data_IF_663977702128
#
_entry.id   IF_663977702128
#
_cell.length_a   1.000
_cell.length_b   1.000
_cell.length_c   1.000
_cell.angle_alpha   90.00
_cell.angle_beta   90.00
_cell.angle_gamma   90.00
#
_symmetry.space_group_name_H-M   'P 1'
#
loop_
_entity.id
_entity.type
_entity.pdbx_description
1 polymer ?
#
# COMPACT_ATOMS: atom_id res chain seq x y z
N UNK A 1 -28.61 25.00 -5.53
CA UNK A 1 -30.14 24.36 -6.42
C UNK A 1 -29.89 23.12 -5.26
N UNK A 2 -30.58 22.87 -4.58
CA UNK A 2 -30.61 21.12 -3.97
C UNK A 2 -32.05 20.64 -4.67
N UNK A 3 -31.45 20.53 -5.86
CA UNK A 3 -32.27 19.82 -7.15
C UNK A 3 -32.26 18.05 -6.28
N UNK A 4 -33.57 17.96 -5.88
CA UNK A 4 -33.82 16.27 -5.01
C UNK A 4 -33.06 15.62 -5.90
N UNK A 5 -31.92 15.43 -6.15
CA UNK A 5 -31.18 13.48 -6.08
C UNK A 5 -31.92 12.69 -5.89
N UNK A 6 -32.47 12.14 -6.97
CA UNK A 6 -33.42 10.49 -6.60
C UNK A 6 -32.26 9.65 -7.06
N UNK A 7 -31.60 8.92 -5.82
CA UNK A 7 -30.60 8.00 -6.13
C UNK A 7 -31.44 6.16 -6.58
N UNK A 8 -32.63 6.48 -5.52
CA UNK A 8 -33.22 5.37 -6.14
C UNK A 8 -33.13 4.29 -4.63
N UNK A 9 -32.38 4.24 -3.58
CA UNK A 9 -31.91 4.07 -2.59
C UNK A 9 -31.73 5.00 -1.43
N UNK A 10 -31.84 4.57 -0.43
CA UNK A 10 -31.42 5.84 0.98
C UNK A 10 -30.09 6.15 1.01
N UNK A 11 -30.04 7.40 1.22
CA UNK A 11 -28.73 8.13 1.22
C UNK A 11 -28.80 8.85 2.42
N UNK A 12 -27.63 9.50 2.77
CA UNK A 12 -27.54 10.50 3.60
C UNK A 12 -26.27 11.38 3.06
N UNK A 13 -25.96 12.54 3.58
CA UNK A 13 -24.79 13.63 3.18
C UNK A 13 -23.69 13.28 4.50
N UNK A 14 -22.65 12.70 3.95
CA UNK A 14 -21.28 13.05 4.73
C UNK A 14 -20.10 14.02 4.30
N UNK A 15 -19.90 14.31 5.46
CA UNK A 15 -18.07 15.35 5.14
C UNK A 15 -17.12 14.31 5.53
N UNK A 16 -16.09 14.23 4.69
CA UNK A 16 -14.81 13.59 4.58
C UNK A 16 -13.91 14.76 3.89
N UNK A 17 -12.85 15.24 4.77
CA UNK A 17 -12.05 15.90 4.49
C UNK A 17 -12.55 17.32 4.34
N UNK A 18 -12.71 17.76 3.15
CA UNK A 18 -13.34 18.98 2.48
C UNK A 18 -14.17 19.23 2.15
N UNK A 19 -14.61 18.06 1.50
CA UNK A 19 -15.62 17.54 0.75
C UNK A 19 -17.03 16.93 1.44
N UNK A 20 -18.15 17.46 0.58
CA UNK A 20 -19.76 16.68 1.55
C UNK A 20 -19.80 15.94 0.40
N UNK A 21 -20.15 14.44 0.46
CA UNK A 21 -20.78 13.67 -0.52
C UNK A 21 -22.13 13.07 -0.39
N UNK A 22 -23.06 13.23 -0.99
CA UNK A 22 -24.23 11.98 -1.01
C UNK A 22 -23.31 10.69 -1.12
N UNK A 23 -24.14 9.62 -0.11
CA UNK A 23 -23.49 8.39 0.02
C UNK A 23 -24.72 7.29 0.57
N UNK A 24 -24.77 5.96 0.01
CA UNK A 24 -25.51 5.41 0.36
C UNK A 24 -26.15 5.27 1.91
N UNK A 25 -27.10 5.28 2.49
CA UNK A 25 -26.88 5.10 4.38
C UNK A 25 -26.99 3.66 4.70
N UNK A 26 -25.84 3.12 5.25
CA UNK A 26 -25.15 2.06 4.96
C UNK A 26 -26.24 1.16 5.99
N UNK A 27 -26.49 1.72 7.22
CA UNK A 27 -27.58 1.08 8.44
C UNK A 27 -28.50 0.47 7.30
N UNK A 28 -29.29 0.98 6.29
CA UNK A 28 -30.50 0.46 5.50
C UNK A 28 -30.23 -0.80 4.74
N UNK A 29 -28.61 -1.47 4.36
CA UNK A 29 -28.25 -2.34 3.77
C UNK A 29 -27.51 -3.61 4.70
N UNK A 30 -27.54 -3.31 6.29
CA UNK A 30 -27.25 -4.40 7.17
C UNK A 30 -29.14 -5.72 7.35
N UNK A 31 -28.62 -6.61 6.70
CA UNK A 31 -29.87 -7.52 7.53
C UNK A 31 -29.22 -8.32 8.47
N UNK A 32 -27.90 -8.61 8.74
CA UNK A 32 -27.78 -9.77 9.48
C UNK A 32 -26.64 -9.22 10.32
N UNK A 33 -25.99 -9.18 11.47
CA UNK A 33 -24.66 -8.32 12.17
C UNK A 33 -23.30 -9.27 11.34
N UNK A 34 -23.36 -9.94 10.85
CA UNK A 34 -22.05 -10.61 9.99
C UNK A 34 -22.02 -9.78 8.80
N UNK A 35 -22.77 -8.65 8.27
CA UNK A 35 -23.36 -8.18 7.16
C UNK A 35 -22.23 -7.35 6.62
N UNK A 36 -21.17 -7.12 5.77
CA UNK A 36 -20.35 -6.21 5.45
C UNK A 36 -21.17 -4.97 4.66
N UNK A 37 -21.98 -4.24 5.50
CA UNK A 37 -22.84 -3.29 4.55
C UNK A 37 -22.25 -2.45 3.27
N UNK A 38 -20.91 -2.25 3.39
CA UNK A 38 -20.13 -1.50 2.04
C UNK A 38 -20.79 -2.20 0.65
N UNK A 39 -20.15 -3.34 1.08
CA UNK A 39 -20.40 -4.47 -0.36
C UNK A 39 -22.05 -4.96 -0.47
N UNK A 40 -22.52 -4.74 0.25
CA UNK A 40 -24.39 -4.59 -0.59
C UNK A 40 -24.90 -3.58 -0.56
N UNK A 41 -24.40 -2.15 -0.47
CA UNK A 41 -25.05 -1.09 -0.50
C UNK A 41 -25.14 -0.84 -2.47
N UNK A 42 -26.00 -0.21 -3.32
CA UNK A 42 -25.81 -0.50 -4.55
C UNK A 42 -24.88 0.29 -4.86
N UNK A 43 -23.88 1.57 -4.29
CA UNK A 43 -23.16 1.72 -4.84
C UNK A 43 -21.76 1.73 -3.65
N UNK A 44 -20.75 1.79 -3.63
CA UNK A 44 -19.70 1.74 -2.81
C UNK A 44 -19.74 2.70 -2.12
N UNK A 45 -19.38 2.66 -0.77
CA UNK A 45 -18.82 3.57 -0.14
C UNK A 45 -18.27 2.97 1.61
N UNK A 46 -17.23 3.41 1.85
CA UNK A 46 -16.57 2.57 2.98
C UNK A 46 -15.87 3.84 4.04
N UNK A 47 -16.29 4.11 4.82
CA UNK A 47 -16.21 5.55 6.05
C UNK A 47 -14.64 4.29 6.68
N UNK A 48 -14.62 3.68 6.93
CA UNK A 48 -13.24 3.24 7.57
C UNK A 48 -12.03 3.46 6.46
N UNK A 49 -12.00 3.34 5.45
CA UNK A 49 -10.97 3.77 4.28
C UNK A 49 -10.31 5.48 4.32
N UNK A 50 -11.22 6.08 5.27
CA UNK A 50 -11.34 7.70 5.24
C UNK A 50 -9.61 7.87 5.45
N UNK A 51 -9.06 7.10 6.19
CA UNK A 51 -7.32 7.29 6.35
C UNK A 51 -6.75 6.69 5.36
N UNK A 52 -7.13 6.17 4.56
CA UNK A 52 -6.44 5.60 3.27
C UNK A 52 -6.94 6.81 1.88
N UNK A 53 -7.87 7.60 1.88
CA UNK A 53 -7.78 8.03 1.44
C UNK A 53 -7.12 9.52 1.84
N UNK A 54 -6.71 10.06 3.09
CA UNK A 54 -6.13 11.19 3.62
C UNK A 54 -4.87 10.95 3.57
N UNK A 55 -4.48 9.89 3.18
CA UNK A 55 -2.74 8.92 3.21
C UNK A 55 -2.84 9.51 1.65
N UNK A 56 -3.46 9.27 0.30
CA UNK A 56 -3.64 9.63 -0.56
C UNK A 56 -3.65 10.90 -0.77
N UNK A 57 -4.38 11.96 -0.77
CA UNK A 57 -4.52 13.64 -0.75
C UNK A 57 -2.91 13.54 -0.23
N UNK A 58 -2.20 13.15 0.74
CA UNK A 58 -0.96 13.57 0.99
C UNK A 58 -0.16 12.96 0.18
N UNK A 59 -0.22 12.29 -0.37
CA UNK A 59 0.98 11.37 -1.39
C UNK A 59 0.66 12.07 -2.69
N UNK A 60 -0.44 12.54 -2.60
CA UNK A 60 -0.51 12.93 -4.45
C UNK A 60 0.26 14.75 -4.37
N UNK A 61 0.22 15.14 -3.02
CA UNK A 61 0.18 16.49 -3.05
C UNK A 61 2.08 16.51 -2.43
N UNK A 62 2.72 15.42 -2.03
CA UNK A 62 4.05 15.09 -1.97
C UNK A 62 4.68 14.77 -3.76
N UNK A 63 3.96 14.27 -3.94
CA UNK A 63 4.16 13.85 -5.59
C UNK A 63 4.07 15.87 -6.15
N UNK A 64 3.01 15.91 -6.33
CA UNK A 64 2.84 17.74 -7.39
C UNK A 64 4.12 18.52 -6.58
N UNK A 65 4.62 18.68 -5.30
CA UNK A 65 5.68 19.35 -5.03
C UNK A 65 6.96 18.88 -5.40
N UNK A 66 7.17 17.66 -5.86
CA UNK A 66 8.24 16.93 -6.73
C UNK A 66 8.40 17.20 -8.07
N UNK A 67 7.06 17.17 -8.55
CA UNK A 67 6.94 17.63 -10.30
C UNK A 67 6.91 18.65 -10.80
N UNK A 68 6.77 19.89 -9.55
CA UNK A 68 6.39 21.40 -9.39
C UNK A 68 5.90 21.78 -11.00
N UNK A 69 4.48 21.27 -11.06
CA UNK A 69 3.95 21.36 -12.44
C UNK A 69 2.15 21.31 -12.38
N UNK A 70 1.55 21.65 -13.03
CA UNK A 70 -0.44 21.05 -12.92
C UNK A 70 -0.33 20.00 -13.73
N UNK A 71 -1.50 18.93 -13.31
CA UNK A 71 -1.20 17.78 -13.28
C UNK A 71 -2.30 17.25 -13.46
N UNK A 72 -2.76 16.11 -13.98
CA UNK A 72 -4.10 15.20 -14.56
C UNK A 72 -3.67 13.82 -13.60
N UNK A 73 -4.83 13.47 -13.06
CA UNK A 73 -5.08 12.49 -12.05
C UNK A 73 -6.34 11.08 -12.38
N UNK A 74 -6.39 9.80 -12.60
CA UNK A 74 -7.14 9.15 -12.55
C UNK A 74 -7.59 8.38 -11.82
N UNK A 75 -9.08 8.36 -11.26
CA UNK A 75 -9.39 7.66 -10.57
C UNK A 75 -10.26 6.29 -10.95
N UNK A 76 -9.88 4.86 -11.70
CA UNK A 76 -10.73 4.06 -12.59
C UNK A 76 -12.02 3.86 -11.53
N UNK A 77 -12.01 3.51 -10.45
CA UNK A 77 -12.22 2.64 -9.63
C UNK A 77 -13.06 3.24 -8.50
N UNK A 78 -14.34 4.03 -9.00
CA UNK A 78 -14.46 5.34 -7.73
C UNK A 78 -15.84 4.88 -7.06
N UNK A 79 -16.38 4.23 -7.26
CA UNK A 79 -17.44 4.18 -6.02
C UNK A 79 -18.24 5.34 -6.30
N UNK A 80 -18.74 6.17 -5.49
CA UNK A 80 -19.18 7.20 -4.86
C UNK A 80 -18.36 8.60 -5.67
N UNK A 81 -17.38 8.14 -5.79
CA UNK A 81 -16.34 9.58 -6.40
C UNK A 81 -15.40 10.18 -5.44
N UNK A 82 -15.55 9.74 -4.30
CA UNK A 82 -15.14 10.74 -2.98
C UNK A 82 -13.42 11.07 -3.03
N UNK A 83 -12.90 9.89 -3.40
CA UNK A 83 -11.32 9.94 -3.40
C UNK A 83 -10.86 10.70 -4.74
N UNK A 84 -11.73 10.79 -5.89
CA UNK A 84 -11.29 12.04 -6.98
C UNK A 84 -11.78 13.19 -6.71
N UNK A 85 -12.91 13.64 -6.28
CA UNK A 85 -13.72 15.03 -5.44
C UNK A 85 -12.65 15.33 -4.96
N UNK A 86 -11.93 14.65 -3.23
CA UNK A 86 -10.83 14.97 -2.55
C UNK A 86 -9.79 15.48 -3.40
N UNK A 87 -9.59 14.34 -4.46
CA UNK A 87 -8.03 15.17 -5.05
C UNK A 87 -8.06 16.59 -5.75
N UNK A 88 -9.65 16.75 -6.45
CA UNK A 88 -9.72 17.87 -7.31
C UNK A 88 -9.78 19.25 -6.46
N UNK A 89 -10.26 18.85 -5.23
CA UNK A 89 -10.20 19.91 -3.84
C UNK A 89 -9.34 19.91 -2.68
N UNK A 90 -8.94 18.90 -2.57
CA UNK A 90 -7.85 18.62 -1.77
C UNK A 90 -6.07 19.40 -2.15
N UNK A 91 -6.09 18.90 -3.02
CA UNK A 91 -4.49 18.80 -4.01
C UNK A 91 -4.34 19.80 -4.87
N UNK A 92 -3.26 20.37 -4.46
CA UNK A 92 -2.39 21.93 -5.06
C UNK A 92 -2.08 21.70 -6.38
N UNK A 93 -2.69 22.32 -7.76
CA UNK A 93 -1.64 21.82 -8.75
C UNK A 93 -2.31 20.41 -9.45
N UNK A 94 -3.84 20.37 -9.23
CA UNK A 94 -4.07 19.60 -9.88
C UNK A 94 -5.77 20.05 -10.89
N UNK A 95 -4.88 20.07 -12.37
CA UNK A 95 -6.03 20.46 -13.29
C UNK A 95 -7.04 19.94 -13.48
N UNK A 96 -7.22 18.33 -13.66
CA UNK A 96 -8.09 17.31 -13.95
C UNK A 96 -8.14 15.96 -13.19
N UNK A 97 -9.22 15.72 -13.09
CA UNK A 97 -9.34 14.45 -12.28
C UNK A 97 -10.46 13.52 -13.55
N UNK A 98 -9.71 12.44 -13.49
CA UNK A 98 -10.78 11.40 -14.35
C UNK A 98 -11.42 10.66 -13.31
N UNK A 99 -12.56 10.51 -13.19
CA UNK A 99 -13.19 9.89 -12.03
C UNK A 99 -14.03 8.57 -12.90
N UNK A 100 -13.73 7.20 -12.41
CA UNK A 100 -14.59 6.59 -13.62
C UNK A 100 -15.03 5.21 -12.67
N UNK A 101 -16.46 4.85 -12.69
CA UNK A 101 -17.33 3.55 -12.67
C UNK A 101 -17.70 2.43 -13.18
N UNK A 102 -17.89 1.36 -13.41
CA UNK A 102 -18.56 0.48 -14.17
C UNK A 102 -20.07 0.54 -13.82
N UNK A 103 -20.43 0.59 -12.59
CA UNK A 103 -21.89 0.80 -12.39
C UNK A 103 -22.18 2.08 -12.28
N UNK A 104 -23.58 1.73 -13.60
CA UNK A 104 -24.24 3.41 -13.46
C UNK A 104 -24.72 4.05 -12.68
N UNK A 105 -25.06 3.43 -11.38
CA UNK A 105 -25.52 4.32 -10.23
C UNK A 105 -24.44 4.81 -9.74
N UNK A 106 -23.34 4.47 -9.61
CA UNK A 106 -22.26 4.61 -9.10
C UNK A 106 -21.52 6.44 -9.55
N UNK A 107 -22.09 6.16 -10.98
CA UNK A 107 -21.38 7.12 -11.93
C UNK A 107 -22.69 8.27 -11.53
N UNK A 108 -23.69 8.09 -11.71
CA UNK A 108 -24.73 9.44 -10.89
C UNK A 108 -24.70 9.95 -10.15
N UNK A 109 -24.46 8.96 -8.68
CA UNK A 109 -24.07 9.49 -7.54
C UNK A 109 -22.91 10.40 -7.70
N UNK A 110 -21.65 9.80 -8.57
CA UNK A 110 -20.19 10.60 -8.24
C UNK A 110 -20.44 12.01 -9.25
N UNK A 111 -21.04 11.99 -9.86
CA UNK A 111 -21.67 13.33 -11.00
C UNK A 111 -22.49 14.60 -10.01
N UNK A 112 -23.53 13.93 -9.29
CA UNK A 112 -23.70 14.55 -8.45
C UNK A 112 -23.17 15.09 -7.23
N UNK A 113 -21.92 14.21 -7.09
CA UNK A 113 -20.96 14.55 -5.82
C UNK A 113 -20.36 15.52 -5.98
N UNK A 114 -19.96 15.78 -7.40
CA UNK A 114 -19.02 16.56 -8.15
C UNK A 114 -19.74 18.17 -8.16
N UNK A 115 -20.83 18.06 -8.40
CA UNK A 115 -21.72 19.22 -8.24
C UNK A 115 -22.00 20.05 -6.92
N UNK A 116 -22.29 18.78 -6.11
CA UNK A 116 -22.10 19.41 -5.17
C UNK A 116 -21.25 20.22 -4.34
N UNK A 117 -19.60 19.91 -5.20
CA UNK A 117 -18.84 20.67 -4.15
C UNK A 117 -18.34 21.68 -5.24
N UNK A 118 -18.98 22.11 -6.65
CA UNK A 118 -18.96 23.27 -7.97
C UNK A 118 -17.43 22.40 -8.45
N UNK A 119 -17.15 21.63 -8.69
CA UNK A 119 -16.04 20.27 -9.16
C UNK A 119 -16.09 20.48 -11.21
N UNK A 120 -17.34 20.39 -11.29
CA UNK A 120 -18.12 19.77 -12.64
C UNK A 120 -16.95 20.45 -14.15
N UNK A 121 -16.03 21.64 -13.47
CA UNK A 121 -14.85 22.29 -14.89
C UNK A 121 -13.67 21.01 -14.31
N UNK A 122 -13.23 20.70 -13.18
CA UNK A 122 -12.42 20.10 -13.39
C UNK A 122 -12.40 18.42 -12.85
N UNK A 123 -13.22 17.84 -12.34
CA UNK A 123 -14.05 16.53 -12.74
C UNK A 123 -14.44 15.64 -13.65
N UNK A 124 -14.20 14.77 -14.48
CA UNK A 124 -14.73 14.47 -15.58
C UNK A 124 -15.29 13.28 -15.21
N UNK A 125 -16.84 12.36 -15.19
CA UNK A 125 -17.07 11.53 -14.70
C UNK A 125 -16.96 10.43 -16.04
N UNK A 126 -17.27 9.34 -16.00
CA UNK A 126 -17.03 8.36 -17.41
C UNK A 126 -17.50 6.99 -16.54
N UNK A 127 -18.27 6.21 -17.25
CA UNK A 127 -19.12 5.00 -17.35
C UNK A 127 -18.23 3.92 -17.99
N UNK A 128 -17.32 3.58 -17.92
CA UNK A 128 -16.83 2.37 -18.19
C UNK A 128 -15.86 1.90 -18.05
N UNK A 129 -15.70 0.36 -18.17
CA UNK A 129 -14.54 -0.43 -17.67
C UNK A 129 -13.30 0.36 -17.46
N UNK A 130 -12.44 -0.22 -16.59
CA UNK A 130 -11.33 0.79 -15.93
C UNK A 130 -9.97 0.72 -16.44
N UNK A 131 -9.97 -1.29 -17.56
CA UNK A 131 -9.04 -1.15 -18.60
C UNK A 131 -9.32 -0.45 -19.86
N UNK A 132 -10.78 -0.59 -20.67
CA UNK A 132 -11.05 0.15 -21.38
C UNK A 132 -10.47 1.94 -21.36
N UNK A 133 -10.82 2.25 -19.95
CA UNK A 133 -10.65 3.62 -19.81
C UNK A 133 -9.33 4.11 -20.03
N UNK A 134 -8.29 3.38 -19.25
CA UNK A 134 -7.13 3.52 -19.17
C UNK A 134 -6.43 3.31 -20.64
N UNK A 135 -6.58 1.75 -21.39
CA UNK A 135 -6.36 2.08 -22.56
C UNK A 135 -6.47 2.82 -23.13
N UNK A 136 -7.39 3.97 -23.53
CA UNK A 136 -7.84 4.88 -23.92
C UNK A 136 -6.46 6.18 -23.67
N UNK A 137 -6.03 6.05 -22.46
CA UNK A 137 -4.86 7.00 -22.09
C UNK A 137 -3.44 6.54 -22.26
N UNK A 138 -3.77 5.41 -23.17
CA UNK A 138 -2.11 5.11 -23.30
C UNK A 138 -1.07 5.77 -24.72
N UNK A 139 -1.84 6.53 -25.33
CA UNK A 139 -1.55 6.83 -25.98
C UNK A 139 -0.79 8.07 -25.80
N UNK A 140 0.49 8.33 -26.37
CA UNK A 140 1.55 9.82 -25.92
C UNK A 140 1.04 10.91 -25.88
N UNK A 141 1.02 11.92 -24.83
CA UNK A 141 0.45 13.08 -24.68
C UNK A 141 -1.12 13.05 -24.15
N UNK A 142 -1.70 12.00 -24.16
CA UNK A 142 -3.38 11.48 -22.86
C UNK A 142 -2.99 11.12 -21.85
N UNK A 143 -1.73 10.92 -21.72
CA UNK A 143 -1.37 9.68 -20.38
C UNK A 143 -1.65 10.48 -19.12
N UNK A 144 -2.01 10.03 -17.81
CA UNK A 144 -2.11 10.78 -16.63
C UNK A 144 -0.43 10.74 -16.03
N UNK A 145 -0.86 11.81 -15.11
CA UNK A 145 0.37 12.00 -14.19
C UNK A 145 0.00 11.24 -12.84
N UNK A 146 -0.72 11.14 -12.41
CA UNK A 146 -1.28 9.89 -11.29
C UNK A 146 -2.39 8.90 -11.29
N UNK A 147 -2.17 7.87 -11.01
CA UNK A 147 -3.37 6.70 -11.19
C UNK A 147 -3.64 6.06 -9.97
N UNK A 148 -4.60 5.88 -9.32
CA UNK A 148 -5.22 5.28 -7.83
C UNK A 148 -6.44 4.43 -8.05
N UNK A 149 -5.15 2.75 -8.10
CA UNK A 149 -6.04 1.98 -8.24
C UNK A 149 -6.07 1.34 -7.07
N UNK A 150 -8.06 1.06 -6.69
CA UNK A 150 -8.14 0.93 -5.44
C UNK A 150 -9.57 0.19 -5.54
N UNK A 151 -9.20 -1.21 -5.87
CA UNK A 151 -10.64 -2.12 -6.28
C UNK A 151 -11.14 -3.51 -4.82
N UNK A 152 -11.57 -3.42 -5.06
CA UNK A 152 -12.44 -5.28 -4.36
C UNK A 152 -11.38 -5.98 -4.38
N UNK A 153 -10.40 -6.52 -3.99
CA UNK A 153 -9.24 -7.33 -3.49
C UNK A 153 -8.32 -7.27 -4.22
N UNK A 154 -7.89 -7.65 -5.59
CA UNK A 154 -6.70 -7.50 -6.03
C UNK A 154 -6.26 -6.30 -7.01
N UNK A 155 -5.28 -5.50 -7.80
CA UNK A 155 -5.55 -4.45 -8.47
C UNK A 155 -4.60 -4.88 -9.31
N UNK A 156 -4.18 -6.34 -9.20
CA UNK A 156 -3.15 -7.47 -10.79
C UNK A 156 -4.37 -6.37 -11.71
N UNK A 157 -5.67 -7.61 -12.27
CA UNK A 157 -6.18 -6.78 -13.53
C UNK A 157 -6.34 -5.90 -14.03
N UNK A 158 -5.85 -4.50 -13.60
CA UNK A 158 -5.51 -3.16 -13.66
C UNK A 158 -4.00 -3.05 -14.21
N UNK A 159 -3.03 -3.22 -13.74
CA UNK A 159 -1.89 -2.93 -13.69
C UNK A 159 -1.30 -2.60 -14.85
N UNK A 160 -1.56 -3.46 -15.73
CA UNK A 160 -1.32 -3.53 -17.44
C UNK A 160 -1.56 -2.21 -18.31
N UNK A 161 -2.74 -1.84 -18.00
CA UNK A 161 -3.60 -0.59 -18.31
C UNK A 161 -2.93 0.44 -17.41
N UNK A 162 -3.14 0.16 -16.47
CA UNK A 162 -2.45 1.42 -15.62
C UNK A 162 -1.06 1.86 -16.23
N UNK A 163 -0.16 0.91 -16.18
CA UNK A 163 1.37 1.42 -16.42
C UNK A 163 1.53 2.24 -17.60
N UNK A 164 1.05 1.60 -18.51
CA UNK A 164 0.59 2.16 -20.08
C UNK A 164 -0.23 3.99 -20.23
N UNK A 165 -0.58 3.81 -18.98
CA UNK A 165 -1.52 5.11 -19.34
C UNK A 165 -1.08 5.84 -18.53
N UNK A 166 0.46 5.76 -18.03
CA UNK A 166 0.72 6.32 -16.94
C UNK A 166 2.02 7.22 -17.56
N UNK A 167 2.33 8.61 -17.35
CA UNK A 167 3.19 9.35 -18.46
C UNK A 167 4.46 9.33 -17.70
N UNK A 168 5.91 9.41 -18.02
CA UNK A 168 7.38 9.48 -17.78
C UNK A 168 7.17 9.96 -16.59
N UNK A 169 7.58 9.69 -15.44
CA UNK A 169 7.85 10.41 -13.98
C UNK A 169 6.51 10.29 -13.13
N UNK A 170 5.32 9.85 -13.63
CA UNK A 170 4.14 9.76 -12.99
C UNK A 170 4.06 8.75 -12.06
N UNK A 171 3.01 9.25 -10.63
CA UNK A 171 2.93 8.30 -9.53
C UNK A 171 1.47 7.25 -10.47
N UNK A 172 2.11 5.93 -9.68
CA UNK A 172 0.93 4.88 -9.81
C UNK A 172 0.44 4.57 -8.26
N UNK A 173 -0.66 4.83 -7.31
CA UNK A 173 -1.35 4.16 -6.07
C UNK A 173 -1.89 2.87 -6.43
N UNK A 174 -1.61 1.92 -5.83
CA UNK A 174 -2.10 0.36 -5.72
C UNK A 174 -2.80 -0.06 -4.32
N UNK A 175 -3.94 -0.21 -4.08
CA UNK A 175 -4.48 -0.70 -3.28
C UNK A 175 -4.58 -2.72 -3.35
N UNK A 176 -4.62 -3.11 -2.33
CA UNK A 176 -5.02 -4.85 -2.51
C UNK A 176 -5.23 -4.94 -0.92
N UNK A 177 -6.87 -5.58 -1.11
CA UNK A 177 -7.41 -5.79 0.20
C UNK A 177 -7.77 -7.37 0.29
N UNK A 178 -6.94 -7.96 -0.78
CA UNK A 178 -7.07 -9.54 -0.70
C UNK A 178 -5.93 -10.19 0.19
N UNK A 179 -5.66 -10.03 1.41
CA UNK A 179 -4.34 -10.21 2.07
C UNK A 179 -4.36 -11.62 2.85
N UNK A 180 -5.41 -12.48 2.42
CA UNK A 180 -5.55 -13.91 3.06
C UNK A 180 -4.90 -14.57 1.51
N UNK A 181 -4.62 -14.17 0.37
CA UNK A 181 -3.73 -14.22 -0.55
C UNK A 181 -2.06 -14.01 -0.36
N UNK A 182 -2.16 -12.92 -0.04
CA UNK A 182 -0.51 -12.21 0.07
C UNK A 182 0.05 -12.61 1.03
N UNK A 183 -0.51 -12.94 2.14
CA UNK A 183 0.07 -13.59 3.72
C UNK A 183 0.16 -14.97 3.66
N UNK A 184 -0.23 -15.51 2.89
CA UNK A 184 0.26 -17.16 2.47
C UNK A 184 -1.43 -17.99 3.26
N UNK A 185 -2.27 -17.38 3.37
CA UNK A 185 -3.48 -18.27 3.54
C UNK A 185 -3.77 -19.06 2.31
N UNK A 186 -4.06 -18.51 1.29
CA UNK A 186 -4.24 -19.13 0.41
C UNK A 186 -2.70 -19.22 -1.14
N UNK A 187 -1.83 -19.46 -0.62
CA UNK A 187 -0.59 -19.25 -0.94
C UNK A 187 -0.91 -19.51 -2.79
N UNK A 188 -1.34 -20.86 -3.26
CA UNK A 188 -1.75 -21.04 -4.91
C UNK A 188 -2.20 -19.57 -5.72
N UNK A 189 -3.78 -18.78 -4.92
CA UNK A 189 -3.76 -17.56 -5.57
C UNK A 189 -3.39 -16.28 -5.14
N UNK A 190 -2.04 -16.81 -4.55
CA UNK A 190 -1.06 -15.86 -4.39
C UNK A 190 -0.20 -15.72 -5.77
N UNK A 191 0.30 -16.97 -5.71
CA UNK A 191 0.90 -17.35 -6.66
C UNK A 191 0.37 -17.11 -8.44
N UNK A 192 -0.96 -17.22 -8.69
CA UNK A 192 -1.46 -17.21 -9.90
C UNK A 192 -1.98 -15.51 -10.25
N UNK A 193 -2.36 -14.74 -9.16
CA UNK A 193 -2.12 -13.33 -9.10
C UNK A 193 -1.46 -12.50 -9.24
N UNK A 194 -0.02 -12.39 -8.61
CA UNK A 194 1.17 -11.80 -8.51
C UNK A 194 2.57 -12.37 -8.52
N UNK A 195 2.45 -13.74 -9.32
CA UNK A 195 3.92 -14.21 -10.04
C UNK A 195 4.64 -14.35 -8.73
N UNK A 196 4.20 -14.65 -7.91
CA UNK A 196 5.49 -14.93 -6.19
C UNK A 196 4.80 -15.82 -5.33
N UNK A 197 5.60 -16.35 -4.70
CA UNK A 197 5.18 -17.66 -3.63
C UNK A 197 5.33 -16.86 -2.50
N UNK A 198 4.26 -16.57 -1.79
CA UNK A 198 4.19 -15.70 -0.39
C UNK A 198 4.37 -16.97 0.80
N UNK A 199 5.08 -16.49 1.80
CA UNK A 199 5.24 -17.38 3.21
C UNK A 199 4.21 -16.71 4.73
N UNK A 200 3.59 -17.62 5.19
CA UNK A 200 2.82 -17.28 6.50
C UNK A 200 3.28 -17.29 7.55
N UNK A 201 4.76 -16.05 7.67
CA UNK A 201 5.36 -15.39 8.43
C UNK A 201 4.88 -14.10 9.54
N UNK A 202 5.57 -14.31 10.35
CA UNK A 202 5.42 -12.77 11.86
C UNK A 202 5.35 -11.31 10.62
N UNK A 203 6.15 -11.56 9.65
CA UNK A 203 6.33 -10.90 8.80
C UNK A 203 5.42 -10.81 6.95
N UNK A 204 4.17 -11.04 7.32
CA UNK A 204 3.78 -11.51 5.76
C UNK A 204 3.27 -10.25 5.27
N UNK A 205 2.66 -9.31 6.07
CA UNK A 205 2.17 -8.01 5.46
C UNK A 205 3.45 -7.12 5.27
N UNK A 206 4.32 -7.37 5.60
CA UNK A 206 5.82 -6.70 4.71
C UNK A 206 6.03 -7.50 3.09
N UNK A 207 5.64 -8.76 3.44
CA UNK A 207 5.84 -9.95 2.27
C UNK A 207 5.05 -9.45 1.39
N UNK A 208 3.51 -9.32 1.57
CA UNK A 208 2.68 -8.85 0.80
C UNK A 208 2.77 -7.48 0.07
N UNK A 209 3.35 -6.20 0.62
CA UNK A 209 3.49 -5.34 -0.02
C UNK A 209 5.00 -5.33 -1.06
N UNK A 210 5.80 -6.66 -0.49
CA UNK A 210 6.60 -6.92 -1.88
C UNK A 210 6.47 -7.71 -2.72
N UNK A 211 5.75 -8.22 -2.71
CA UNK A 211 4.66 -9.23 -3.79
C UNK A 211 3.69 -8.70 -4.65
N UNK A 212 3.18 -7.85 -4.12
CA UNK A 212 2.25 -6.74 -4.84
C UNK A 212 3.52 -5.64 -5.44
N UNK A 213 4.68 -5.12 -4.68
CA UNK A 213 5.56 -4.01 -5.40
C UNK A 213 6.28 -4.92 -6.63
N UNK A 214 6.84 -6.13 -6.43
CA UNK A 214 7.38 -7.01 -7.08
C UNK A 214 6.59 -7.33 -8.96
N UNK A 215 5.13 -7.68 -8.50
CA UNK A 215 4.54 -8.02 -9.36
C UNK A 215 4.42 -6.83 -10.26
N UNK A 216 4.04 -5.20 -9.91
CA UNK A 216 4.15 -4.13 -10.26
C UNK A 216 5.46 -4.06 -11.43
N UNK A 217 6.62 -3.95 -10.96
CA UNK A 217 7.98 -3.73 -11.26
C UNK A 217 7.59 -5.29 -12.55
N UNK A 218 7.29 -5.98 -12.56
CA UNK A 218 7.84 -7.13 -13.69
C UNK A 218 6.77 -6.99 -14.67
N UNK A 219 5.56 -6.21 -14.00
CA UNK A 219 4.50 -5.61 -15.37
C UNK A 219 4.92 -4.56 -15.90
N UNK A 220 5.68 -3.56 -15.37
CA UNK A 220 5.84 -2.10 -16.06
C UNK A 220 7.40 -2.80 -16.61
N UNK A 221 7.97 -3.49 -16.54
CA UNK A 221 9.59 -3.86 -17.78
C UNK A 221 9.07 -4.40 -18.49
N UNK A 222 7.88 -4.98 -18.96
CA UNK A 222 7.37 -5.24 -20.33
C UNK A 222 7.25 -4.16 -20.89
N UNK A 223 7.03 -3.53 -20.46
CA UNK A 223 6.99 -1.95 -21.56
C UNK A 223 8.14 -0.84 -21.43
N UNK A 224 9.21 -1.77 -20.84
CA UNK A 224 10.57 -0.66 -20.76
C UNK A 224 10.14 0.71 -19.67
N UNK A 225 9.63 0.48 -18.80
CA UNK A 225 9.12 0.88 -17.65
C UNK A 225 9.80 0.95 -16.64
N UNK A 226 10.40 1.46 -16.02
CA UNK A 226 11.29 1.36 -14.62
C UNK A 226 10.29 1.92 -13.40
N UNK A 227 10.24 1.19 -12.40
CA UNK A 227 9.48 1.51 -11.09
C UNK A 227 10.51 1.65 -9.88
N UNK A 228 10.32 2.44 -9.16
CA UNK A 228 10.53 3.40 -7.78
C UNK A 228 9.47 3.50 -6.65
N UNK A 229 9.36 2.39 -5.89
CA UNK A 229 8.69 2.53 -4.66
C UNK A 229 9.21 3.80 -3.93
N UNK A 230 8.13 4.49 -3.95
CA UNK A 230 8.54 5.67 -2.88
C UNK A 230 7.64 5.13 -1.84
N UNK A 231 6.33 4.97 -1.49
CA UNK A 231 5.63 5.17 -0.07
C UNK A 231 4.98 3.60 -0.21
N UNK A 232 4.66 3.42 0.89
CA UNK A 232 3.70 1.88 1.28
C UNK A 232 3.60 1.91 2.33
N UNK A 233 2.19 1.43 3.28
CA UNK A 233 1.85 1.16 4.55
C UNK A 233 0.63 -0.30 4.35
N UNK A 234 0.25 -0.95 5.37
CA UNK A 234 -0.13 -1.85 6.16
C UNK A 234 -0.57 -1.41 6.92
N UNK A 235 -2.00 -1.57 6.86
CA UNK A 235 -3.35 -0.69 7.60
C UNK A 235 -4.20 -1.36 7.41
N UNK A 236 -5.07 -1.64 8.70
CA UNK A 236 -6.14 -2.27 8.69
C UNK A 236 -6.28 -3.81 8.26
N UNK A 237 -6.99 -3.52 6.98
CA UNK A 237 -7.12 -4.77 6.36
C UNK A 237 -6.57 -4.64 4.95
N UNK A 238 -5.76 -3.69 4.78
CA UNK A 238 -4.89 -3.72 2.99
C UNK A 238 -3.85 -3.17 3.35
N UNK A 239 -3.17 -3.52 2.11
CA UNK A 239 -1.84 -2.84 2.20
C UNK A 239 -2.32 -1.75 0.83
N UNK A 240 -1.45 -1.25 0.63
CA UNK A 240 -0.81 0.03 -0.33
C UNK A 240 0.38 0.28 -0.68
N UNK A 241 0.74 0.85 -1.80
CA UNK A 241 2.18 0.43 -2.12
C UNK A 241 2.45 2.14 -3.98
N UNK A 242 3.04 2.89 -3.51
CA UNK A 242 2.91 4.42 -4.08
C UNK A 242 4.63 3.89 -4.67
N UNK A 243 4.44 4.28 -6.17
CA UNK A 243 5.45 4.22 -7.06
C UNK A 243 5.54 5.12 -8.39
N UNK A 244 6.60 5.74 -8.26
CA UNK A 244 7.09 6.42 -9.86
C UNK A 244 7.24 5.76 -10.49
N UNK A 245 7.00 6.11 -12.19
CA UNK A 245 8.12 5.59 -13.40
C UNK A 245 8.60 6.40 -13.50
N UNK A 246 9.87 5.19 -14.51
CA UNK A 246 10.34 6.47 -15.68
C UNK A 246 10.51 5.14 -16.83
N UNK A 247 10.85 5.89 -17.77
CA UNK A 247 10.72 5.10 -19.12
C UNK A 247 12.05 4.99 -19.70
N UNK A 248 12.39 3.57 -20.13
CA UNK A 248 14.04 3.59 -20.69
C UNK A 248 14.19 2.12 -20.29
N UNK A 249 14.54 0.82 -21.39
CA UNK A 249 15.15 -0.32 -21.03
C UNK A 249 16.09 -0.85 -20.18
N UNK A 250 17.03 0.34 -20.36
CA UNK A 250 17.79 0.27 -19.43
C UNK A 250 18.09 0.75 -17.67
N UNK A 251 16.89 1.44 -17.60
CA UNK A 251 16.03 1.70 -16.46
C UNK A 251 15.00 0.51 -15.96
N UNK A 252 13.92 0.26 -16.56
CA UNK A 252 13.32 -0.85 -16.74
C UNK A 252 14.78 -2.40 -15.95
N UNK A 253 15.81 -2.54 -16.62
CA UNK A 253 16.46 -3.68 -16.31
C UNK A 253 17.22 -3.05 -14.31
N UNK A 254 17.65 -2.13 -14.25
CA UNK A 254 18.08 -1.56 -12.98
C UNK A 254 16.99 -1.49 -12.23
N UNK A 255 15.61 -0.78 -12.35
CA UNK A 255 14.48 -1.58 -11.43
C UNK A 255 14.45 -3.21 -11.04
N UNK A 256 14.29 -4.03 -12.01
CA UNK A 256 14.48 -5.47 -11.81
C UNK A 256 15.84 -5.91 -11.01
N UNK A 257 16.82 -5.26 -10.90
CA UNK A 257 17.92 -5.53 -9.90
C UNK A 257 17.45 -5.74 -8.45
N UNK A 258 16.16 -4.98 -8.15
CA UNK A 258 15.56 -5.07 -6.76
C UNK A 258 15.03 -6.15 -6.73
N UNK A 259 14.57 -7.03 -7.95
CA UNK A 259 13.91 -8.39 -7.65
C UNK A 259 14.60 -8.91 -7.14
N UNK A 260 13.80 -9.82 -6.02
CA UNK A 260 14.47 -11.08 -5.28
C UNK A 260 13.78 -12.27 -4.53
N UNK A 261 14.29 -12.71 -3.77
CA UNK A 261 13.78 -13.61 -2.93
C UNK A 261 13.91 -13.58 -1.38
N UNK A 262 13.08 -13.98 -0.34
CA UNK A 262 13.50 -13.77 0.84
C UNK A 262 13.49 -15.70 1.72
N UNK A 263 14.46 -15.76 1.56
CA UNK A 263 14.95 -16.92 2.57
C UNK A 263 14.25 -17.05 3.93
N UNK A 264 13.36 -18.34 4.38
CA UNK A 264 13.03 -18.18 6.09
C UNK A 264 13.34 -19.51 6.40
N UNK A 265 13.99 -19.73 7.85
CA UNK A 265 13.67 -20.62 8.56
C UNK A 265 12.68 -20.73 9.63
N UNK A 266 11.75 -21.49 9.34
CA UNK A 266 10.35 -21.32 10.66
C UNK A 266 10.91 -21.95 11.82
N UNK A 267 12.41 -22.70 11.76
CA UNK A 267 12.84 -22.93 13.20
C UNK A 267 13.24 -22.03 13.68
N UNK A 268 14.05 -21.84 13.53
CA UNK A 268 14.75 -20.15 14.52
C UNK A 268 14.36 -18.98 13.81
N UNK A 269 13.57 -18.83 12.70
CA UNK A 269 13.51 -17.45 12.78
C UNK A 269 14.45 -16.75 11.62
N UNK A 270 15.80 -17.44 11.53
CA UNK A 270 16.47 -16.97 10.40
C UNK A 270 16.18 -16.72 9.39
N UNK A 271 16.46 -15.50 8.87
CA UNK A 271 15.86 -14.61 7.02
C UNK A 271 16.96 -14.04 6.53
N UNK A 272 17.24 -14.17 5.39
CA UNK A 272 17.97 -13.53 4.44
C UNK A 272 17.34 -13.25 3.12
N UNK A 273 17.49 -11.80 2.50
CA UNK A 273 17.09 -11.80 1.13
C UNK A 273 18.13 -12.24 0.11
N UNK A 274 17.57 -12.85 -0.76
CA UNK A 274 18.56 -13.32 -1.82
C UNK A 274 18.32 -12.79 -3.40
N UNK A 275 19.06 -12.68 -4.35
CA UNK A 275 18.88 -11.74 -5.52
C UNK A 275 18.28 -13.04 -6.58
N UNK A 276 19.24 -14.14 -6.69
CA UNK A 276 19.08 -14.98 -7.32
C UNK A 276 18.58 -16.04 -6.70
N UNK A 277 17.84 -16.61 -7.09
CA UNK A 277 17.61 -18.57 -6.13
C UNK A 277 18.04 -19.57 -7.61
N UNK A 278 18.92 -20.14 -7.32
CA UNK A 278 19.58 -21.15 -7.73
C UNK A 278 18.88 -22.42 -6.94
N UNK A 279 19.45 -23.81 -7.92
CA UNK A 279 18.42 -24.77 -8.01
C UNK A 279 18.92 -25.24 -6.12
N UNK A 280 20.43 -24.94 -5.80
CA UNK A 280 20.87 -25.16 -4.88
C UNK A 280 20.24 -24.29 -3.42
N UNK A 281 19.81 -23.50 -3.95
CA UNK A 281 18.97 -22.84 -2.77
C UNK A 281 17.96 -22.79 -1.98
N UNK A 282 17.35 -23.49 -3.24
CA UNK A 282 15.34 -24.34 -2.77
C UNK A 282 15.64 -25.48 -1.57
N UNK A 283 17.06 -26.12 -1.68
CA UNK A 283 17.45 -27.18 -0.51
C UNK A 283 18.37 -26.51 0.34
N UNK A 284 18.39 -25.46 0.20
CA UNK A 284 19.81 -24.64 1.18
C UNK A 284 18.80 -25.35 2.96
N UNK A 285 20.01 -25.85 3.92
CA UNK A 285 19.57 -25.57 5.50
C UNK A 285 20.15 -24.26 5.65
N UNK A 286 19.64 -23.81 7.05
CA UNK A 286 19.62 -22.95 7.56
C UNK A 286 21.10 -22.72 8.16
N UNK A 287 22.00 -21.97 8.04
CA UNK A 287 23.25 -21.45 8.08
C UNK A 287 23.33 -21.35 10.11
N UNK A 288 22.28 -20.81 10.46
CA UNK A 288 22.39 -21.02 11.58
C UNK A 288 21.93 -22.43 12.84
N UNK A 289 20.45 -23.05 12.17
CA UNK A 289 20.39 -24.25 12.64
C UNK A 289 20.54 -25.59 12.28
N UNK A 290 20.43 -25.81 11.02
CA UNK A 290 20.75 -26.25 9.94
C UNK A 290 19.52 -27.18 9.70
N UNK A 291 18.42 -26.25 9.94
CA UNK A 291 16.85 -26.84 9.49
C UNK A 291 16.95 -26.65 8.25
N UNK A 292 15.67 -27.17 7.53
CA UNK A 292 15.74 -26.78 5.64
C UNK A 292 14.93 -25.71 5.68
N UNK A 293 15.45 -24.41 5.15
CA UNK A 293 14.80 -22.86 4.62
C UNK A 293 13.45 -23.36 4.11
N UNK A 294 12.36 -22.48 3.59
CA UNK A 294 12.01 -22.16 2.84
C UNK A 294 11.80 -20.75 1.97
N UNK A 295 11.18 -20.21 0.87
CA UNK A 295 11.18 -19.12 0.65
C UNK A 295 10.04 -18.43 0.37
N UNK A 296 9.96 -17.30 0.08
CA UNK A 296 8.65 -16.14 -0.24
C UNK A 296 9.83 -15.50 -1.56
N UNK A 297 8.58 -14.85 -2.95
CA UNK A 297 9.33 -14.38 -4.27
C UNK A 297 8.46 -14.85 -5.55
N UNK A 298 9.40 -14.52 -6.45
CA UNK A 298 10.18 -13.51 -6.93
C UNK A 298 9.29 -12.21 -6.14
N UNK A 299 9.51 -11.85 -5.30
CA UNK A 299 9.07 -10.34 -4.93
C UNK A 299 10.04 -9.00 -4.67
N UNK A 300 9.96 -7.79 -4.53
CA UNK A 300 10.69 -6.51 -4.48
C UNK A 300 11.36 -6.71 -2.88
N UNK A 301 12.80 -6.59 -3.20
CA UNK A 301 13.91 -6.70 -2.20
C UNK A 301 14.88 -5.66 -1.77
N UNK A 302 14.34 -4.28 -2.56
CA UNK A 302 14.75 -2.94 -3.04
C UNK A 302 13.85 -2.11 -1.45
N UNK A 303 14.34 -0.57 -1.83
CA UNK A 303 13.81 0.06 -0.72
C UNK A 303 12.31 0.27 -0.90
N UNK A 304 11.48 0.31 -0.08
CA UNK A 304 10.32 0.39 -0.18
C UNK A 304 9.78 2.08 0.48
N UNK A 305 10.52 2.62 0.68
CA UNK A 305 10.35 4.24 1.20
C UNK A 305 11.40 5.13 0.97
N UNK A 306 10.87 6.29 0.35
CA UNK A 306 11.60 7.45 -0.15
C UNK A 306 11.84 8.36 1.15
N UNK A 307 12.86 8.87 1.27
CA UNK A 307 12.68 9.55 3.06
C UNK A 307 12.46 10.99 2.32
N UNK A 308 12.44 11.39 1.16
CA UNK A 308 11.92 13.14 0.55
C UNK A 308 10.63 13.00 0.59
N UNK A 309 10.44 11.42 -0.09
CA UNK A 309 8.61 12.02 -0.56
C UNK A 309 8.05 11.30 1.00
N UNK A 310 8.49 11.14 1.84
CA UNK A 310 8.03 10.63 3.29
C UNK A 310 7.80 12.07 4.23
N UNK A 311 8.68 12.86 4.25
CA UNK A 311 9.37 14.40 4.82
C UNK A 311 8.04 15.04 3.95
N UNK A 312 7.92 15.24 2.47
CA UNK A 312 7.30 16.35 1.92
C UNK A 312 5.79 15.97 2.97
N UNK A 313 5.22 14.27 2.72
CA UNK A 313 4.14 14.32 3.33
C UNK A 313 3.51 14.78 4.87
N UNK A 314 4.85 14.46 5.31
CA UNK A 314 4.71 14.92 6.77
C UNK A 314 4.29 16.24 7.09
N UNK A 315 5.02 17.17 6.28
CA UNK A 315 5.12 18.51 6.10
C UNK A 315 3.81 19.22 5.61
N UNK A 316 2.92 17.99 4.68
CA UNK A 316 1.93 18.47 4.34
C UNK A 316 0.60 18.06 5.32
N UNK A 317 0.96 17.06 6.05
CA UNK A 317 -0.10 16.80 7.62
C UNK A 317 -0.26 18.13 8.04
N UNK A 318 1.09 18.46 8.64
CA UNK A 318 0.96 20.05 9.19
C UNK A 318 -0.45 20.49 8.84
N UNK A 319 -0.06 20.67 7.65
CA UNK A 319 -0.98 21.88 7.21
C UNK A 319 -2.57 21.50 7.12
N UNK A 320 -2.43 20.59 7.12
CA UNK A 320 -3.86 20.11 7.26
C UNK A 320 -4.83 19.38 8.51
N UNK A 321 -6.01 19.68 8.12
CA UNK A 321 -6.66 19.50 9.52
C UNK A 321 -7.96 18.05 9.72
N UNK A 322 -7.16 16.79 9.22
CA UNK A 322 -7.83 15.91 9.28
C UNK A 322 -8.24 15.23 10.23
N UNK A 323 -9.66 14.49 10.60
CA UNK A 323 -9.75 13.90 11.34
C UNK A 323 -8.97 12.72 12.22
N UNK A 324 -8.24 12.46 11.26
CA UNK A 324 -7.46 10.89 11.54
C UNK A 324 -6.24 11.60 11.52
N UNK A 325 -5.69 12.74 11.83
CA UNK A 325 -4.66 13.31 11.73
C UNK A 325 -3.40 12.75 13.20
N UNK A 326 -3.82 12.30 14.25
CA UNK A 326 -2.88 12.41 15.01
C UNK A 326 -2.46 10.66 14.68
N UNK A 327 -3.68 9.61 13.67
CA UNK A 327 -3.51 8.61 13.78
C UNK A 327 -2.38 8.44 12.23
N UNK A 328 -2.65 9.35 11.32
CA UNK A 328 -1.52 9.60 10.32
C UNK A 328 -0.29 10.19 10.77
N UNK A 329 0.13 11.14 11.54
CA UNK A 329 1.03 11.60 12.29
C UNK A 329 2.21 10.44 12.25
N UNK A 330 1.08 9.51 13.99
CA UNK A 330 2.42 8.34 13.58
C UNK A 330 2.42 7.06 12.79
N UNK A 331 1.72 7.15 11.83
CA UNK A 331 2.03 6.27 10.84
C UNK A 331 3.07 6.90 9.72
N UNK A 332 3.35 8.04 9.67
CA UNK A 332 4.17 8.67 8.66
C UNK A 332 5.44 8.97 9.57
N UNK A 333 5.14 9.25 11.14
CA UNK A 333 6.96 9.25 11.69
C UNK A 333 7.38 7.52 12.09
N UNK A 334 6.48 6.76 11.69
CA UNK A 334 7.23 5.03 12.34
C UNK A 334 7.75 4.88 10.71
N UNK A 335 7.16 5.48 9.40
CA UNK A 335 7.56 4.72 8.50
C UNK A 335 9.15 5.91 7.96
N UNK A 336 8.81 6.63 8.26
CA UNK A 336 10.22 8.01 8.24
C UNK A 336 11.60 7.54 8.77
N UNK A 337 10.92 6.57 10.00
CA UNK A 337 12.42 5.83 10.96
C UNK A 337 12.62 4.97 10.41
N UNK A 338 11.74 3.83 9.15
CA UNK A 338 11.75 2.86 8.55
C UNK A 338 12.79 3.12 7.80
N UNK A 339 12.78 4.12 6.82
CA UNK A 339 13.31 4.31 5.44
C UNK A 339 14.45 4.06 5.24
N UNK A 340 15.19 3.69 6.30
CA UNK A 340 16.66 2.83 6.17
C UNK A 340 16.89 1.85 7.04
N UNK A 341 15.67 1.42 7.49
CA UNK A 341 15.59 -0.13 8.36
C UNK A 341 15.75 -1.19 7.26
N UNK A 342 16.57 -2.20 7.72
CA UNK A 342 16.49 -3.41 6.91
C UNK A 342 15.42 -4.21 6.83
N UNK A 343 15.21 -5.36 5.58
CA UNK A 343 14.63 -5.74 5.30
C UNK A 343 13.91 -6.76 6.39
N UNK A 344 12.28 -6.89 6.30
CA UNK A 344 11.59 -7.51 7.37
C UNK A 344 11.90 -6.89 8.32
N UNK A 345 10.79 -8.30 9.33
CA UNK A 345 11.23 -7.63 11.13
C UNK A 345 11.04 -8.87 11.93
N UNK A 346 11.52 -8.89 13.07
CA UNK A 346 11.05 -9.89 13.76
C UNK A 346 9.93 -9.45 14.95
N UNK A 347 8.75 -9.98 16.02
CA UNK A 347 7.64 -10.19 16.47
C UNK A 347 8.23 -10.60 17.56
N UNK A 348 8.06 -9.63 18.75
CA UNK A 348 9.23 -9.74 20.14
C UNK A 348 8.03 -11.29 20.87
N UNK A 349 7.24 -11.13 20.64
CA UNK A 349 6.11 -11.70 21.37
C UNK A 349 6.40 -13.17 20.74
N UNK A 350 6.11 -13.73 19.34
CA UNK A 350 6.40 -14.46 18.58
C UNK A 350 8.04 -15.28 19.13
N UNK A 351 8.98 -14.27 19.22
CA UNK A 351 10.18 -14.96 19.40
C UNK A 351 10.29 -15.88 20.98
N UNK A 352 9.41 -14.71 21.78
CA UNK A 352 9.14 -15.35 22.92
C UNK A 352 8.57 -16.50 23.03
N UNK A 353 7.34 -16.53 22.45
CA UNK A 353 6.47 -17.65 22.70
C UNK A 353 7.39 -18.87 22.51
N UNK A 354 8.03 -19.15 21.02
CA UNK A 354 9.05 -20.37 20.60
C UNK A 354 10.09 -20.48 21.36
N UNK A 355 10.20 -19.32 22.17
CA UNK A 355 11.53 -19.59 23.30
C UNK A 355 11.25 -20.00 24.54
N UNK A 356 9.56 -20.07 25.24
CA UNK A 356 9.51 -19.81 26.38
C UNK A 356 9.41 -19.16 27.29
N UNK A 357 10.16 -17.77 26.84
CA UNK A 357 10.36 -16.83 27.21
C UNK A 357 8.73 -15.73 27.92
N UNK A 358 9.15 -14.90 28.72
CA UNK A 358 8.43 -13.79 29.22
C UNK A 358 8.62 -12.93 28.15
N UNK A 359 7.38 -11.85 27.95
CA UNK A 359 7.56 -10.80 26.75
C UNK A 359 8.16 -9.71 26.98
N UNK A 360 9.10 -9.18 26.95
CA UNK A 360 9.98 -8.23 27.22
C UNK A 360 8.94 -7.00 26.63
N UNK A 361 9.59 -5.60 26.90
CA UNK A 361 8.79 -4.40 26.27
C UNK A 361 9.65 -3.98 24.74
N UNK A 362 8.92 -3.65 23.86
CA UNK A 362 9.36 -3.75 22.62
C UNK A 362 10.38 -2.89 23.11
N UNK A 363 10.18 -1.66 23.76
CA UNK A 363 11.08 -0.53 23.84
C UNK A 363 12.82 -0.77 24.22
N UNK A 364 12.35 -1.86 25.61
CA UNK A 364 13.58 -2.37 25.95
C UNK A 364 14.41 -3.28 25.50
N UNK A 365 13.27 -3.96 24.26
CA UNK A 365 14.53 -4.90 23.52
C UNK A 365 15.07 -3.71 22.33
N UNK A 366 14.73 -2.94 22.09
CA UNK A 366 15.40 -1.65 21.07
C UNK A 366 16.05 -1.11 21.49
N UNK A 367 16.22 -0.40 22.98
CA UNK A 367 17.11 -0.06 23.58
C UNK A 367 18.76 -0.85 23.47
N UNK A 368 18.19 -1.73 24.26
CA UNK A 368 19.32 -2.94 23.81
C UNK A 368 20.20 -3.40 22.86
N UNK A 369 19.26 -3.63 21.73
CA UNK A 369 19.94 -3.76 20.32
C UNK A 369 20.76 -2.53 20.23
N UNK A 370 20.26 -1.31 20.01
CA UNK A 370 21.24 -0.01 19.97
C UNK A 370 22.08 0.08 20.91
N UNK A 371 22.48 -0.43 22.17
CA UNK A 371 23.38 -0.24 23.03
C UNK A 371 24.45 -1.87 22.77
N UNK A 372 24.13 -3.03 22.08
CA UNK A 372 24.79 -3.57 21.35
C UNK A 372 25.63 -3.36 19.70
N UNK A 373 25.38 -2.02 19.48
CA UNK A 373 25.90 -1.62 18.26
C UNK A 373 25.00 -2.04 16.71
N UNK A 374 24.06 -2.41 17.00
CA UNK A 374 22.92 -2.89 16.25
C UNK A 374 22.12 -1.86 15.85
N UNK A 375 21.50 -2.11 14.19
CA UNK A 375 20.45 -1.30 14.20
C UNK A 375 18.76 -1.47 14.52
N UNK A 376 18.79 -0.92 15.08
CA UNK A 376 17.12 -1.13 15.32
C UNK A 376 16.16 -0.22 15.62
N UNK A 377 14.71 -0.24 14.49
CA UNK A 377 13.55 0.39 14.19
C UNK A 377 12.51 -0.54 14.61
N UNK A 378 11.40 0.54 14.79
CA UNK A 378 9.72 0.36 15.17
C UNK A 378 9.38 -0.09 13.66
N UNK A 379 7.86 -1.08 13.33
CA UNK A 379 7.91 -1.15 12.44
C UNK A 379 6.23 -0.79 12.56
N UNK A 380 5.74 0.03 11.55
CA UNK A 380 4.69 0.06 11.18
C UNK A 380 3.94 -0.98 10.83
N UNK A 381 4.37 -1.98 10.09
CA UNK A 381 3.99 -3.48 9.68
C UNK A 381 3.45 -4.10 10.89
N UNK A 382 3.89 -3.79 11.85
CA UNK A 382 3.88 -4.94 13.30
C UNK A 382 4.00 -3.96 14.73
N UNK A 383 3.12 -3.74 15.31
CA UNK A 383 3.38 -2.85 16.93
C UNK A 383 4.55 -3.46 17.84
N UNK A 384 4.32 -4.55 17.84
CA UNK A 384 5.52 -5.81 18.53
C UNK A 384 6.49 -5.88 17.78
N UNK A 385 6.74 -5.37 16.34
CA UNK A 385 8.04 -5.77 15.29
C UNK A 385 9.15 -4.87 15.76
N UNK A 386 10.36 -5.48 15.02
CA UNK A 386 11.74 -4.67 15.14
C UNK A 386 12.52 -5.13 13.98
N UNK A 387 12.73 -4.12 13.17
CA UNK A 387 13.65 -4.19 12.13
C UNK A 387 15.11 -4.45 12.64
N UNK A 388 15.98 -4.81 12.78
CA UNK A 388 17.08 -4.99 12.84
C UNK A 388 18.44 -6.11 12.03
N UNK A 389 19.41 -5.55 12.17
CA UNK A 389 20.65 -6.41 11.10
C UNK A 389 21.22 -7.70 12.30
N UNK A 390 20.82 -7.70 13.47
CA UNK A 390 21.07 -8.57 14.29
C UNK A 390 20.41 -10.23 13.68
N UNK A 391 21.66 -11.13 13.65
CA UNK A 391 21.27 -12.45 13.26
C UNK A 391 20.54 -13.03 14.25
N UNK A 392 19.47 -14.22 13.79
CA UNK A 392 18.55 -14.39 14.69
C UNK A 392 19.29 -15.46 15.74
N UNK A 393 20.18 -15.82 15.66
CA UNK A 393 20.44 -16.31 16.62
C UNK A 393 21.60 -15.54 17.81
N UNK A 394 21.59 -13.97 17.35
CA UNK A 394 22.15 -13.26 18.62
C UNK A 394 21.19 -12.34 19.07
N UNK A 395 19.89 -12.35 18.54
CA UNK A 395 18.24 -11.98 18.73
C UNK A 395 17.66 -12.71 19.69
N UNK A 396 17.61 -14.17 19.42
CA UNK A 396 17.33 -15.16 20.59
C UNK A 396 18.47 -14.92 21.90
N UNK A 397 19.62 -15.06 21.98
CA UNK A 397 20.57 -14.55 23.16
C UNK A 397 19.89 -13.26 23.75
N UNK A 398 19.68 -12.21 22.93
CA UNK A 398 19.59 -11.15 23.33
C UNK A 398 18.35 -11.14 24.09
N UNK A 399 17.06 -11.64 24.07
CA UNK A 399 16.26 -12.12 24.39
C UNK A 399 15.82 -12.52 25.82
N UNK A 400 16.92 -13.81 25.65
CA UNK A 400 17.27 -14.44 26.83
C UNK A 400 18.11 -14.05 27.88
N UNK A 401 19.04 -13.00 27.61
CA UNK A 401 19.50 -12.26 28.59
C UNK A 401 18.19 -11.14 29.28
N UNK A 402 17.66 -10.60 28.46
CA UNK A 402 16.74 -9.75 28.85
C UNK A 402 16.03 -10.23 29.74
N UNK A 403 15.34 -11.39 29.69
CA UNK A 403 14.59 -11.88 30.44
C UNK A 403 15.10 -12.46 32.33
N UNK A 404 16.22 -12.73 31.67
CA UNK A 404 17.08 -13.90 33.00
C UNK A 404 17.27 -12.51 33.77
N UNK A 405 17.42 -11.15 33.29
CA UNK A 405 18.08 -9.94 34.17
C UNK A 405 19.23 -9.78 34.18
N UNK A 406 20.08 -10.01 33.19
CA UNK A 406 21.59 -9.55 32.66
C UNK A 406 21.84 -8.49 32.07
N UNK A 407 20.84 -8.05 31.74
CA UNK A 407 21.08 -6.31 30.85
C UNK A 407 20.10 -5.35 30.79
#
# INVERSE_FOLDING_TARGET
MEENFEAGFPTEVVKEGEVRILVPKLEAFVKSPSDYAPSKAPVFYNPVMELNRDVAVLALQAYQRMVDREFSVCEPLAGCGVRGIRFAKEVVGVEKVVVNDINGKAVQLAKHNVELNGLSEKVVVQNLDANFLLGGYAAPRKRFDAIDIDPFGPPVPYLDSAVRALRNGGLLALTATDLASLCGVYPKACIRKYGGKPLRTEYCHELAVRLLAGCLAVTAAKHDIAVKIVFCHSTDHYIRVYATTEYGAKKADESLKNMGYIMHCFRCFHREPVKNLSFFDVSANCRECGAKMDFAGPLWIGKLFDKEFCRLMEEELGKRSFRLKRRIEKLLGLIKNEAEAPITYYTVDKLCDALNLQVPSVKKVLSILKRNGYSAFLTHFNPKGVKSNVSATKMREILRKIVDGNQ
#
